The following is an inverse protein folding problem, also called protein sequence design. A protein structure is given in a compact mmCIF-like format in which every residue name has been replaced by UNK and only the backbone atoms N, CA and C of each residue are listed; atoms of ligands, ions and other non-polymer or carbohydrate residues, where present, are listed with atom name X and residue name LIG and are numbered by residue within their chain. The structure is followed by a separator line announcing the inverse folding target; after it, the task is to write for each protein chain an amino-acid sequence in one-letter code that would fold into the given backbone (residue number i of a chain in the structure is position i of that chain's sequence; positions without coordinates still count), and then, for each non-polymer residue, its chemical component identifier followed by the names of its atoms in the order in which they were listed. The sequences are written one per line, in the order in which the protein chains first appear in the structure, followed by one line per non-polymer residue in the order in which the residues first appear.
data_IF_863596674133
#
_entry.id   IF_863596674133
#
_cell.length_a   1.000
_cell.length_b   1.000
_cell.length_c   1.000
_cell.angle_alpha   90.00
_cell.angle_beta   90.00
_cell.angle_gamma   90.00
#
_symmetry.space_group_name_H-M   'P 1'
#
loop_
_entity.id
_entity.type
_entity.pdbx_description
1 polymer ?
#
# COMPACT_ATOMS: atom_id res chain seq x y z
N UNK A 1 -57.65 13.87 -37.65
CA UNK A 1 -57.50 12.79 -39.06
C UNK A 1 -56.53 12.02 -38.59
N UNK A 2 -55.80 10.85 -39.31
CA UNK A 2 -55.08 9.55 -38.29
C UNK A 2 -54.17 9.65 -39.72
N UNK A 3 -53.03 9.53 -39.52
CA UNK A 3 -51.95 8.42 -40.55
C UNK A 3 -51.03 8.09 -39.86
N UNK A 4 -51.19 6.55 -39.79
CA UNK A 4 -49.99 5.97 -39.58
C UNK A 4 -49.05 5.17 -40.63
N UNK A 5 -48.38 5.25 -40.62
CA UNK A 5 -47.43 3.68 -41.50
C UNK A 5 -45.94 3.75 -40.93
N UNK A 6 -45.49 2.42 -40.20
CA UNK A 6 -44.62 1.68 -39.71
C UNK A 6 -43.09 2.00 -40.13
N UNK A 7 -42.27 1.67 -39.68
CA UNK A 7 -41.08 2.02 -39.33
C UNK A 7 -39.96 0.73 -40.20
N UNK A 8 -38.54 1.59 -40.32
CA UNK A 8 -37.94 0.60 -41.16
C UNK A 8 -36.52 -0.14 -40.52
N UNK A 9 -36.37 -1.02 -40.51
CA UNK A 9 -35.17 -2.16 -40.49
C UNK A 9 -34.23 -1.50 -39.67
N UNK A 10 -33.95 -2.60 -38.45
CA UNK A 10 -32.22 -3.20 -37.81
C UNK A 10 -31.30 -3.11 -38.54
N UNK A 11 -30.23 -2.94 -38.41
CA UNK A 11 -28.63 -3.04 -38.76
C UNK A 11 -27.96 -3.60 -38.12
N UNK A 12 -28.20 -5.17 -37.79
CA UNK A 12 -27.06 -5.96 -36.67
C UNK A 12 -26.08 -5.98 -37.30
N UNK A 13 -24.85 -5.22 -37.14
CA UNK A 13 -23.60 -5.72 -37.01
C UNK A 13 -22.70 -6.80 -36.67
N UNK A 14 -22.67 -8.15 -37.03
CA UNK A 14 -21.46 -8.78 -36.25
C UNK A 14 -19.55 -9.04 -36.32
N UNK A 15 -19.04 -8.72 -35.30
CA UNK A 15 -18.19 -9.69 -35.08
C UNK A 15 -17.09 -9.43 -36.21
N UNK A 16 -15.76 -9.26 -35.57
CA UNK A 16 -14.40 -9.84 -36.04
C UNK A 16 -13.18 -9.39 -34.77
N UNK A 17 -13.32 -10.28 -33.78
CA UNK A 17 -12.24 -10.75 -32.94
C UNK A 17 -11.21 -11.19 -34.01
N UNK A 18 -10.16 -10.17 -34.23
CA UNK A 18 -8.71 -11.32 -34.95
C UNK A 18 -7.70 -11.47 -33.41
N UNK A 19 -7.35 -12.65 -33.37
CA UNK A 19 -6.36 -13.15 -32.93
C UNK A 19 -5.22 -13.31 -33.55
N UNK A 20 -4.15 -13.16 -32.92
CA UNK A 20 -2.83 -14.16 -33.60
C UNK A 20 -2.05 -15.19 -32.97
N UNK A 21 -1.78 -16.15 -33.42
CA UNK A 21 -1.38 -17.56 -32.56
C UNK A 21 0.12 -17.89 -32.22
N UNK A 22 0.17 -18.86 -31.18
CA UNK A 22 1.04 -19.22 -30.82
C UNK A 22 2.11 -20.09 -31.74
N UNK A 23 3.44 -20.45 -32.30
CA UNK A 23 4.34 -21.76 -32.44
C UNK A 23 5.38 -21.30 -31.42
N UNK A 24 5.34 -22.34 -30.64
CA UNK A 24 6.82 -23.81 -30.94
C UNK A 24 7.90 -23.06 -31.01
N UNK A 25 9.07 -23.16 -30.38
CA UNK A 25 9.93 -24.02 -30.25
C UNK A 25 10.81 -24.51 -31.00
N UNK A 26 11.96 -24.87 -31.07
CA UNK A 26 13.09 -25.50 -30.18
C UNK A 26 14.37 -25.01 -30.96
N UNK A 27 15.25 -25.24 -29.77
CA UNK A 27 16.77 -25.75 -30.36
C UNK A 27 17.57 -25.84 -28.81
N UNK A 28 17.75 -27.03 -28.32
CA UNK A 28 18.66 -27.49 -27.19
C UNK A 28 20.27 -27.88 -27.71
N UNK A 29 21.15 -27.12 -27.25
CA UNK A 29 22.91 -27.75 -27.22
C UNK A 29 23.20 -27.84 -26.34
N UNK A 30 23.99 -28.91 -25.49
CA UNK A 30 24.84 -29.37 -24.55
C UNK A 30 26.11 -29.36 -25.07
N UNK A 31 27.55 -29.69 -23.94
CA UNK A 31 28.67 -29.39 -23.97
C UNK A 31 29.58 -28.67 -23.43
N UNK A 32 30.36 -28.24 -22.60
CA UNK A 32 31.43 -29.54 -22.16
C UNK A 32 32.18 -28.87 -22.45
N UNK A 33 33.57 -27.91 -21.97
CA UNK A 33 34.99 -28.24 -21.62
C UNK A 33 35.32 -27.52 -20.69
N UNK A 34 36.50 -27.49 -20.20
CA UNK A 34 36.95 -28.44 -19.00
C UNK A 34 37.59 -28.05 -17.71
N UNK A 35 37.99 -28.73 -17.03
CA UNK A 35 38.76 -28.15 -15.80
C UNK A 35 39.73 -28.84 -15.41
N UNK A 36 40.72 -27.84 -15.20
CA UNK A 36 42.40 -28.40 -14.31
C UNK A 36 42.73 -26.60 -14.09
N UNK A 37 43.53 -26.39 -13.27
CA UNK A 37 44.08 -27.32 -11.79
C UNK A 37 45.01 -26.24 -11.14
N UNK A 38 44.97 -27.08 -9.21
CA UNK A 38 45.93 -26.80 -9.06
C UNK A 38 46.72 -25.61 -8.49
N UNK A 39 46.60 -25.92 -6.84
CA UNK A 39 47.50 -24.91 -5.95
C UNK A 39 48.68 -25.53 -5.35
N UNK A 40 49.65 -24.77 -4.94
CA UNK A 40 49.69 -24.14 -3.77
C UNK A 40 50.15 -23.10 -3.06
N UNK A 41 50.56 -23.17 -2.03
CA UNK A 41 50.82 -21.78 -1.07
C UNK A 41 52.39 -22.71 -0.36
N UNK A 42 53.27 -21.82 -0.10
CA UNK A 42 54.01 -22.09 1.15
C UNK A 42 53.82 -21.00 2.20
N UNK A 43 54.74 -21.48 3.43
CA UNK A 43 54.76 -21.14 4.86
C UNK A 43 55.78 -19.73 5.21
N UNK A 44 55.55 -19.69 6.34
CA UNK A 44 55.89 -18.95 7.56
C UNK A 44 57.44 -18.17 8.15
N UNK A 45 57.75 -17.28 8.87
CA UNK A 45 58.99 -17.23 9.15
C UNK A 45 59.96 -16.23 8.89
N UNK A 46 60.76 -15.31 9.40
CA UNK A 46 61.39 -15.16 10.82
C UNK A 46 61.92 -13.54 11.44
N UNK A 47 61.87 -13.12 12.81
CA UNK A 47 62.22 -11.70 13.43
C UNK A 47 63.51 -11.44 13.14
N UNK A 48 63.02 -10.01 12.98
CA UNK A 48 63.97 -9.21 14.23
C UNK A 48 63.48 -7.60 14.61
N UNK A 49 64.08 -7.20 16.05
CA UNK A 49 63.99 -6.25 16.72
C UNK A 49 64.97 -5.61 17.06
N UNK A 50 65.67 -4.46 17.47
CA UNK A 50 65.72 -3.96 18.77
C UNK A 50 65.27 -2.40 18.99
N UNK A 51 64.90 -1.51 19.60
CA UNK A 51 65.10 -1.64 21.18
C UNK A 51 64.77 -0.38 21.92
N UNK A 52 64.11 -0.60 23.18
CA UNK A 52 63.50 1.04 23.84
C UNK A 52 64.86 1.88 25.04
N UNK A 53 64.73 3.18 25.19
CA UNK A 53 64.67 3.94 26.42
C UNK A 53 63.76 5.03 26.08
N UNK A 54 62.62 5.67 26.96
CA UNK A 54 62.61 5.25 28.64
C UNK A 54 60.97 6.08 28.94
N UNK A 55 60.59 5.85 30.05
CA UNK A 55 59.54 6.65 30.83
C UNK A 55 60.07 7.94 31.82
N UNK A 56 59.31 9.18 32.09
CA UNK A 56 58.87 8.26 32.95
C UNK A 56 56.96 9.40 33.18
N UNK A 57 56.15 8.85 33.90
CA UNK A 57 55.00 9.32 34.67
C UNK A 57 54.68 10.59 35.65
N UNK A 58 53.76 10.90 35.40
CA UNK A 58 52.79 11.43 36.36
C UNK A 58 51.45 11.92 35.97
N UNK A 59 50.31 11.59 36.68
CA UNK A 59 49.15 12.29 37.11
C UNK A 59 48.02 12.96 36.33
N UNK A 60 47.15 12.72 36.65
CA UNK A 60 45.63 13.66 36.44
C UNK A 60 44.97 14.05 35.50
N UNK A 61 43.91 13.34 35.38
CA UNK A 61 42.36 13.63 34.50
C UNK A 61 41.97 14.96 34.62
N UNK A 62 41.66 15.18 33.44
CA UNK A 62 40.82 16.12 32.71
C UNK A 62 39.67 15.26 32.47
N UNK A 63 38.72 15.44 32.74
CA UNK A 63 36.86 14.58 32.16
C UNK A 63 36.63 15.07 30.94
N UNK A 64 36.58 14.31 29.20
CA UNK A 64 35.92 14.88 28.37
C UNK A 64 34.38 13.86 28.61
N UNK A 65 33.25 14.78 27.86
CA UNK A 65 31.96 13.97 28.26
C UNK A 65 31.80 13.23 27.49
N UNK A 66 30.61 12.41 28.15
CA UNK A 66 29.94 11.82 27.21
C UNK A 66 30.14 11.39 25.52
N UNK A 67 30.19 10.49 24.86
CA UNK A 67 30.43 9.81 23.65
C UNK A 67 29.41 9.07 23.32
N UNK A 68 28.22 10.28 22.90
CA UNK A 68 26.97 10.05 22.57
C UNK A 68 26.07 10.67 21.74
N UNK A 69 26.58 11.50 20.53
CA UNK A 69 25.51 11.83 19.68
C UNK A 69 25.70 11.21 18.08
N UNK A 70 26.80 10.93 17.91
CA UNK A 70 27.27 10.40 16.41
C UNK A 70 25.77 9.36 15.72
N UNK A 71 25.63 8.39 16.44
CA UNK A 71 25.18 6.89 15.95
C UNK A 71 23.32 7.80 15.81
N UNK A 72 22.86 8.37 17.06
CA UNK A 72 21.45 8.87 16.76
C UNK A 72 21.11 10.13 15.76
N UNK A 73 21.95 10.81 15.58
CA UNK A 73 22.72 11.76 14.22
C UNK A 73 22.12 11.18 12.91
N UNK A 74 22.85 9.78 12.63
CA UNK A 74 22.76 8.93 11.88
C UNK A 74 21.30 8.78 11.30
N UNK A 75 21.04 7.95 12.56
CA UNK A 75 19.52 7.25 12.03
C UNK A 75 18.75 8.09 12.11
N UNK A 76 18.40 9.29 12.36
CA UNK A 76 17.46 10.30 12.12
C UNK A 76 17.63 11.25 10.91
N UNK A 77 18.82 10.84 10.60
CA UNK A 77 19.13 11.68 8.85
C UNK A 77 18.90 10.40 7.80
N UNK A 78 18.94 9.30 8.25
CA UNK A 78 18.29 8.18 7.50
C UNK A 78 16.70 7.72 7.00
N UNK A 79 15.75 7.96 8.62
CA UNK A 79 14.60 8.24 8.76
C UNK A 79 14.26 9.46 8.11
N UNK A 80 14.60 10.85 8.25
CA UNK A 80 14.30 11.92 7.05
C UNK A 80 14.46 11.78 5.73
N UNK A 81 15.82 11.06 5.50
CA UNK A 81 15.86 10.40 3.89
C UNK A 81 14.90 9.47 3.34
N UNK A 82 14.80 8.72 4.08
CA UNK A 82 13.42 7.72 4.02
C UNK A 82 11.95 8.81 3.54
N UNK A 83 11.69 9.18 4.33
CA UNK A 83 10.70 10.04 4.72
C UNK A 83 10.54 11.02 3.28
N UNK A 84 11.64 11.44 3.15
CA UNK A 84 11.75 12.55 1.94
C UNK A 84 10.74 11.36 0.41
N UNK A 85 11.70 10.64 0.46
CA UNK A 85 11.72 9.13 -0.61
C UNK A 85 10.34 9.28 -0.48
N UNK A 86 9.57 8.72 0.36
CA UNK A 86 8.04 8.43 0.59
C UNK A 86 7.43 9.51 -0.73
N UNK A 87 7.80 10.72 0.24
CA UNK A 87 6.69 11.51 0.34
C UNK A 87 6.85 12.22 -1.41
N UNK A 88 7.93 12.56 -1.92
CA UNK A 88 8.54 12.27 -3.34
C UNK A 88 7.46 10.81 -4.19
N UNK A 89 7.68 9.87 -3.90
CA UNK A 89 7.13 8.44 -4.23
C UNK A 89 5.44 8.60 -4.38
N UNK A 90 4.85 9.47 -3.20
CA UNK A 90 3.46 9.90 -3.21
C UNK A 90 3.27 10.64 -4.53
N UNK A 91 4.13 12.02 -4.19
CA UNK A 91 3.76 13.09 -5.24
C UNK A 91 3.92 12.64 -7.09
N UNK A 92 4.76 11.42 -7.23
CA UNK A 92 5.59 10.82 -8.74
C UNK A 92 3.76 10.06 -8.98
N UNK A 93 3.44 9.39 -7.58
CA UNK A 93 2.09 8.37 -7.82
C UNK A 93 1.09 9.29 -8.41
N UNK A 94 0.78 10.51 -7.70
CA UNK A 94 -0.15 11.58 -8.03
C UNK A 94 -0.67 12.19 -8.95
N UNK A 95 0.79 13.40 -9.21
CA UNK A 95 1.04 14.53 -10.11
C UNK A 95 1.60 13.98 -11.55
N UNK A 96 1.83 12.58 -11.97
CA UNK A 96 2.79 12.44 -12.58
C UNK A 96 1.68 12.11 -13.85
N UNK A 97 1.87 12.08 -15.32
CA UNK A 97 0.94 11.58 -16.39
C UNK A 97 1.50 10.40 -17.16
N UNK A 98 2.54 9.64 -16.41
CA UNK A 98 3.27 8.31 -16.62
C UNK A 98 2.43 7.29 -16.48
N UNK A 99 2.59 6.53 -17.16
CA UNK A 99 2.49 5.36 -17.32
C UNK A 99 3.03 4.17 -16.54
N UNK A 100 3.87 4.68 -15.90
CA UNK A 100 4.55 4.11 -15.00
C UNK A 100 5.57 5.02 -14.00
N UNK A 101 5.61 4.55 -12.90
CA UNK A 101 7.05 5.05 -11.53
C UNK A 101 8.34 4.94 -11.89
N UNK A 102 8.78 6.16 -12.18
CA UNK A 102 10.26 5.98 -12.37
C UNK A 102 11.25 6.67 -11.10
N UNK A 103 12.15 5.89 -11.01
CA UNK A 103 13.17 5.74 -10.00
C UNK A 103 14.12 6.82 -10.20
N UNK A 104 14.08 7.41 -11.33
CA UNK A 104 15.14 8.75 -11.73
C UNK A 104 14.02 10.38 -11.06
N UNK A 105 12.74 9.93 -11.40
CA UNK A 105 11.50 11.47 -11.12
C UNK A 105 11.56 10.89 -9.75
N UNK A 106 11.68 10.16 -8.80
CA UNK A 106 11.70 10.27 -7.46
C UNK A 106 12.78 10.43 -6.47
N UNK A 107 14.02 10.15 -7.77
CA UNK A 107 15.29 10.79 -6.56
C UNK A 107 15.20 12.17 -7.76
N UNK A 108 14.82 12.79 -8.27
CA UNK A 108 14.84 14.19 -7.93
C UNK A 108 13.51 14.74 -8.00
N UNK A 109 12.49 14.62 -7.51
CA UNK A 109 11.57 15.19 -6.36
C UNK A 109 12.17 15.14 -5.16
N UNK A 110 12.91 13.71 -4.81
CA UNK A 110 13.09 13.82 -3.38
C UNK A 110 14.55 14.61 -2.98
N UNK A 111 15.22 14.96 -3.97
CA UNK A 111 16.49 15.65 -4.21
C UNK A 111 17.79 14.77 -3.72
N UNK A 112 17.30 13.67 -4.12
CA UNK A 112 18.78 12.66 -3.47
C UNK A 112 18.98 12.16 -4.77
N UNK A 113 20.67 11.50 -4.92
CA UNK A 113 21.49 10.71 -5.77
C UNK A 113 20.96 9.30 -6.03
N UNK A 114 20.94 8.93 -7.63
CA UNK A 114 20.55 6.99 -7.46
C UNK A 114 21.75 6.63 -6.85
N UNK A 115 22.60 6.91 -6.18
CA UNK A 115 23.49 6.01 -5.34
C UNK A 115 22.86 6.23 -3.75
N UNK A 116 22.02 7.23 -3.74
CA UNK A 116 21.80 7.45 -1.97
C UNK A 116 20.59 6.72 -2.26
N UNK A 117 20.10 6.37 -3.51
CA UNK A 117 18.39 5.72 -3.40
C UNK A 117 18.87 4.32 -3.07
N UNK A 118 19.67 4.24 -3.88
CA UNK A 118 20.27 2.42 -3.86
C UNK A 118 20.46 2.18 -2.84
N UNK A 119 21.31 2.91 -1.67
CA UNK A 119 21.60 2.48 -0.12
C UNK A 119 20.39 2.24 0.43
N UNK A 120 19.25 2.34 0.24
CA UNK A 120 17.91 2.31 0.90
C UNK A 120 17.02 1.66 0.22
N UNK A 121 16.63 1.23 -1.17
CA UNK A 121 16.35 0.91 -1.95
C UNK A 121 17.19 -0.02 -3.03
N UNK A 122 17.20 -1.66 -2.83
CA UNK A 122 17.58 -2.28 -4.10
C UNK A 122 17.02 -1.92 -5.18
N UNK A 123 15.65 -1.73 -4.96
CA UNK A 123 14.64 -1.92 -6.43
C UNK A 123 13.40 -0.60 -6.26
N UNK A 124 12.89 -0.57 -7.53
CA UNK A 124 11.18 0.19 -7.46
C UNK A 124 10.14 -0.85 -6.89
N UNK A 125 10.49 -1.92 -6.65
CA UNK A 125 9.44 -3.18 -5.85
C UNK A 125 9.70 -3.01 -4.32
N UNK A 126 10.75 -2.66 -4.07
CA UNK A 126 11.32 -2.49 -2.32
C UNK A 126 10.89 -1.43 -2.12
N UNK A 127 11.08 -0.28 -2.68
CA UNK A 127 10.45 1.18 -2.72
C UNK A 127 8.92 0.94 -2.17
N UNK A 128 8.46 0.79 -3.39
CA UNK A 128 6.66 0.63 -3.39
C UNK A 128 6.53 -0.27 -2.15
N UNK A 129 6.75 -1.68 -1.83
CA UNK A 129 6.42 -2.16 -0.72
C UNK A 129 6.70 -1.92 0.59
N UNK A 130 7.74 -0.61 0.85
CA UNK A 130 8.40 -0.45 2.07
C UNK A 130 7.24 1.02 1.81
N UNK A 131 7.20 2.08 0.96
CA UNK A 131 6.19 2.92 1.06
C UNK A 131 4.91 2.68 1.31
N UNK A 132 3.65 1.65 0.84
CA UNK A 132 2.79 0.97 0.95
C UNK A 132 2.56 0.87 2.41
N UNK A 133 3.70 -0.10 3.22
CA UNK A 133 3.69 -0.73 4.56
C UNK A 133 3.52 0.84 5.25
N UNK A 134 4.43 2.04 4.80
CA UNK A 134 4.41 3.34 6.11
C UNK A 134 2.80 3.74 5.70
N UNK A 135 2.64 3.67 4.48
CA UNK A 135 0.99 4.33 4.29
C UNK A 135 -0.23 3.65 4.72
N UNK A 136 0.20 2.24 4.98
CA UNK A 136 -1.10 1.50 6.21
C UNK A 136 -0.68 1.94 7.68
N UNK A 137 0.64 1.79 7.68
CA UNK A 137 0.85 2.03 9.46
C UNK A 137 0.24 3.10 9.86
N UNK A 138 0.50 4.38 8.74
CA UNK A 138 0.27 5.86 9.00
C UNK A 138 -1.60 5.48 9.10
N UNK A 139 -1.65 5.41 7.81
CA UNK A 139 -3.66 5.46 8.01
C UNK A 139 -4.16 5.00 9.20
N UNK A 140 -3.73 3.47 9.82
CA UNK A 140 -4.13 3.09 11.00
C UNK A 140 -3.81 3.83 12.20
N UNK A 141 -2.92 3.98 12.18
CA UNK A 141 -2.71 5.15 13.34
C UNK A 141 -3.23 6.32 13.87
N UNK A 142 -3.30 6.98 12.37
CA UNK A 142 -4.58 8.35 12.52
C UNK A 142 -5.35 8.09 12.85
N UNK A 143 -6.64 6.87 11.96
CA UNK A 143 -7.50 6.71 12.39
C UNK A 143 -7.85 6.13 13.91
N UNK A 144 -7.07 5.44 14.65
CA UNK A 144 -6.82 4.95 15.53
C UNK A 144 -6.83 6.15 16.56
N UNK A 145 -5.79 7.29 16.62
CA UNK A 145 -5.37 8.69 17.34
C UNK A 145 -6.69 9.68 17.51
N UNK A 146 -8.17 9.82 16.14
CA UNK A 146 -8.51 9.96 15.89
C UNK A 146 -9.99 9.97 16.38
N UNK A 147 -9.65 8.08 17.21
CA UNK A 147 -11.43 7.81 17.53
C UNK A 147 -11.11 7.43 18.86
N UNK A 148 -9.90 7.91 19.57
CA UNK A 148 -9.87 8.27 20.87
C UNK A 148 -11.38 9.47 21.63
N UNK A 149 -10.83 10.69 20.73
CA UNK A 149 -11.97 11.59 21.19
C UNK A 149 -13.24 11.21 21.19
N UNK A 150 -13.92 9.98 20.63
CA UNK A 150 -15.32 9.46 19.91
C UNK A 150 -15.74 8.67 21.03
N UNK A 151 -16.52 8.85 21.94
CA UNK A 151 -17.03 8.03 23.16
C UNK A 151 -18.12 7.08 22.90
N UNK A 152 -19.62 8.24 22.16
CA UNK A 152 -20.57 7.19 21.36
C UNK A 152 -20.37 6.47 20.33
N UNK A 153 -20.38 5.24 20.51
CA UNK A 153 -20.05 4.30 19.77
C UNK A 153 -21.03 4.52 18.01
N UNK A 154 -22.29 5.43 18.09
CA UNK A 154 -22.86 5.39 16.52
C UNK A 154 -21.79 6.34 15.84
N UNK A 155 -21.51 7.54 16.97
CA UNK A 155 -20.53 8.39 16.11
C UNK A 155 -19.31 8.33 15.62
N UNK A 156 -18.72 6.82 16.67
CA UNK A 156 -17.49 6.81 16.37
C UNK A 156 -17.47 5.63 14.99
N UNK A 157 -18.50 5.35 15.08
CA UNK A 157 -19.05 4.48 13.76
C UNK A 157 -18.73 5.65 12.14
N UNK A 158 -19.77 6.47 12.39
CA UNK A 158 -20.00 7.27 11.77
C UNK A 158 -18.56 8.51 11.03
N UNK A 159 -17.58 8.58 12.16
CA UNK A 159 -16.30 9.11 11.86
C UNK A 159 -15.36 8.01 11.13
N UNK A 160 -15.73 6.67 11.25
CA UNK A 160 -15.07 5.46 10.74
C UNK A 160 -15.33 5.46 9.47
N UNK A 161 -16.71 5.89 8.71
CA UNK A 161 -16.82 5.91 7.55
C UNK A 161 -16.96 7.27 6.99
N UNK A 162 -17.01 8.11 7.25
CA UNK A 162 -16.11 9.71 7.20
C UNK A 162 -14.49 9.51 6.39
N UNK A 163 -14.21 9.00 7.23
CA UNK A 163 -12.77 8.76 7.17
C UNK A 163 -12.20 7.64 6.17
N UNK A 164 -12.75 6.71 5.59
CA UNK A 164 -12.94 6.04 4.26
C UNK A 164 -13.13 6.28 3.51
N UNK A 165 -14.37 7.42 3.26
CA UNK A 165 -14.84 7.95 2.28
C UNK A 165 -13.76 8.94 2.16
N UNK A 166 -13.23 9.77 3.11
CA UNK A 166 -11.74 11.19 2.73
C UNK A 166 -10.56 10.48 2.01
N UNK A 167 -10.11 8.86 2.61
CA UNK A 167 -9.10 8.44 1.83
C UNK A 167 -9.80 7.76 0.63
N UNK A 168 -11.27 7.44 -0.07
CA UNK A 168 -11.43 7.44 -1.46
C UNK A 168 -11.12 8.75 -2.12
N UNK A 169 -11.74 9.54 -1.66
CA UNK A 169 -11.93 11.05 -2.51
C UNK A 169 -10.74 11.25 -2.96
N UNK A 170 -9.47 11.08 -2.13
CA UNK A 170 -8.13 11.82 -2.38
C UNK A 170 -7.44 11.26 -3.64
N UNK A 171 -8.15 9.94 -4.02
CA UNK A 171 -7.51 9.23 -5.20
C UNK A 171 -6.29 8.59 -5.30
N UNK A 172 -5.63 8.69 -4.34
CA UNK A 172 -4.05 8.14 -4.12
C UNK A 172 -4.40 6.32 -4.51
N UNK A 173 -4.86 5.67 -4.16
CA UNK A 173 -5.12 4.40 -4.44
C UNK A 173 -5.49 3.84 -5.88
N UNK A 174 -6.47 4.89 -6.56
CA UNK A 174 -6.91 4.51 -7.68
C UNK A 174 -5.76 5.15 -8.52
N UNK A 175 -5.14 5.69 -8.49
CA UNK A 175 -4.05 6.41 -9.77
C UNK A 175 -2.94 5.04 -9.36
N UNK A 176 -2.68 4.81 -7.84
CA UNK A 176 -1.88 3.62 -8.15
C UNK A 176 -2.18 2.31 -8.57
N UNK A 177 -3.51 2.15 -8.81
CA UNK A 177 -3.96 1.28 -9.98
C UNK A 177 -3.96 1.50 -11.17
N UNK A 178 -3.66 2.44 -12.06
CA UNK A 178 -3.15 3.15 -13.09
C UNK A 178 -1.69 2.94 -13.56
N UNK A 179 -0.75 3.63 -13.01
CA UNK A 179 0.70 3.59 -12.87
C UNK A 179 1.61 2.56 -12.62
N UNK A 180 0.53 1.12 -11.47
CA UNK A 180 2.38 0.11 -10.89
C UNK A 180 0.29 -0.47 -10.84
N UNK A 181 -0.06 -1.31 -11.74
CA UNK A 181 -1.42 -2.22 -11.66
C UNK A 181 -1.45 -3.35 -11.19
N UNK A 182 -0.24 -4.23 -11.20
CA UNK A 182 0.82 -5.48 -10.54
C UNK A 182 1.35 -5.55 -9.39
N UNK A 183 1.50 -4.44 -9.02
CA UNK A 183 2.12 -4.00 -7.48
C UNK A 183 0.51 -3.26 -6.71
N UNK A 184 -0.59 -2.69 -7.29
CA UNK A 184 -1.51 -2.23 -6.42
C UNK A 184 -2.20 -3.20 -6.43
N UNK A 185 -2.56 -4.55 -6.99
CA UNK A 185 -3.23 -5.98 -7.13
C UNK A 185 -2.31 -6.56 -5.70
N UNK A 186 -0.98 -6.72 -5.76
CA UNK A 186 -0.43 -7.50 -4.62
C UNK A 186 -0.70 -6.36 -3.49
N UNK A 187 -0.66 -5.37 -3.21
CA UNK A 187 -0.85 -4.52 -2.07
C UNK A 187 -2.22 -4.98 -1.70
N UNK A 188 -3.10 -4.32 -2.83
CA UNK A 188 -4.89 -4.69 -2.39
C UNK A 188 -4.92 -6.47 -1.78
N UNK A 189 -4.68 -7.13 -2.25
CA UNK A 189 -4.64 -8.56 -1.32
C UNK A 189 -3.90 -8.89 -0.39
N UNK A 190 -2.85 -7.93 0.20
CA UNK A 190 -2.25 -7.93 1.34
C UNK A 190 -3.40 -7.69 2.17
N UNK A 191 -3.15 -5.92 2.05
CA UNK A 191 -4.25 -5.07 3.08
C UNK A 191 -5.52 -5.66 3.20
N UNK A 192 -6.34 -6.47 2.69
CA UNK A 192 -7.71 -7.56 3.03
C UNK A 192 -7.79 -7.78 4.46
N UNK A 193 -6.55 -8.75 4.25
CA UNK A 193 -6.95 -9.48 5.59
C UNK A 193 -6.08 -8.82 6.94
N UNK A 194 -5.14 -7.77 6.77
CA UNK A 194 -4.01 -6.49 7.24
C UNK A 194 -5.73 -5.99 8.56
N UNK A 195 -6.92 -5.33 6.90
CA UNK A 195 -7.40 -4.35 7.43
C UNK A 195 -8.83 -4.85 8.28
N UNK A 196 -9.64 -6.16 7.55
CA UNK A 196 -10.28 -6.76 8.44
C UNK A 196 -10.25 -7.19 9.75
N UNK A 197 -8.95 -7.11 10.39
CA UNK A 197 -8.55 -7.49 11.85
C UNK A 197 -8.72 -6.06 12.42
N UNK A 198 -7.67 -4.82 11.63
CA UNK A 198 -7.60 -4.03 12.22
C UNK A 198 -8.66 -3.30 12.90
N UNK A 199 -9.86 -3.36 11.80
CA UNK A 199 -11.28 -2.49 11.55
C UNK A 199 -12.25 -2.98 12.79
N UNK A 200 -11.96 -4.46 13.02
CA UNK A 200 -13.00 -5.67 14.43
C UNK A 200 -12.27 -4.49 15.44
N UNK A 201 -10.89 -4.36 15.67
CA UNK A 201 -9.94 -4.25 16.84
C UNK A 201 -10.52 -2.69 17.67
N UNK A 202 -10.62 -1.96 16.44
CA UNK A 202 -11.11 -0.09 15.99
C UNK A 202 -12.77 0.21 16.56
N UNK A 203 -13.29 -0.83 15.70
CA UNK A 203 -14.82 -1.00 16.42
C UNK A 203 -15.45 -1.81 17.10
N UNK A 204 -14.34 -2.81 17.83
CA UNK A 204 -14.87 -3.60 18.81
C UNK A 204 -16.16 -2.75 19.96
N UNK A 205 -15.77 -1.52 20.27
CA UNK A 205 -17.08 -0.63 20.90
C UNK A 205 -18.10 -0.24 20.42
N UNK A 206 -18.42 -0.61 19.19
CA UNK A 206 -19.29 -0.24 18.13
C UNK A 206 -20.16 -2.10 18.89
N UNK A 207 -19.52 -2.48 18.07
CA UNK A 207 -19.88 -4.01 17.90
C UNK A 207 -20.95 -4.61 19.30
N UNK A 208 -20.14 -4.03 20.22
CA UNK A 208 -20.31 -4.36 21.75
C UNK A 208 -21.71 -3.60 22.11
N UNK A 209 -21.70 -2.53 21.36
CA UNK A 209 -23.07 -1.44 22.09
C UNK A 209 -23.97 -2.14 21.35
N UNK A 210 -23.73 -2.10 19.92
CA UNK A 210 -24.76 -3.20 18.67
C UNK A 210 -25.20 -4.45 19.54
N UNK A 211 -24.17 -4.90 19.70
CA UNK A 211 -24.90 -6.22 20.42
C UNK A 211 -26.07 -6.17 21.48
N UNK A 212 -25.74 -5.35 22.29
CA UNK A 212 -26.58 -4.87 23.36
C UNK A 212 -27.56 -4.55 23.16
N UNK A 213 -27.65 -3.43 22.30
CA UNK A 213 -28.80 -2.87 21.69
C UNK A 213 -29.95 -3.91 21.17
N UNK A 214 -29.39 -4.75 20.51
CA UNK A 214 -30.04 -5.74 18.89
C UNK A 214 -30.37 -6.89 19.93
N UNK A 215 -29.80 -7.24 21.15
CA UNK A 215 -29.57 -8.40 21.91
C UNK A 215 -29.20 -10.01 21.19
N UNK A 216 -28.31 -9.63 19.83
CA UNK A 216 -27.63 -10.64 19.30
C UNK A 216 -26.47 -10.27 19.26
N UNK A 217 -25.67 -11.34 18.61
CA UNK A 217 -24.46 -11.44 18.25
C UNK A 217 -23.93 -11.35 16.86
N UNK A 218 -23.43 -10.06 16.60
CA UNK A 218 -22.89 -9.43 15.53
C UNK A 218 -22.24 -10.28 15.12
N UNK A 219 -21.78 -10.92 13.79
CA UNK A 219 -20.72 -11.16 12.88
C UNK A 219 -19.55 -10.14 12.48
N UNK A 220 -18.93 -9.82 13.67
CA UNK A 220 -17.93 -8.80 12.94
C UNK A 220 -16.71 -9.01 12.17
N UNK A 221 -16.23 -10.16 11.93
CA UNK A 221 -15.45 -10.71 10.87
C UNK A 221 -16.10 -10.11 9.35
N UNK A 222 -17.43 -10.85 9.04
CA UNK A 222 -18.57 -10.89 8.08
C UNK A 222 -18.69 -8.74 8.05
N UNK A 223 -19.08 -8.96 9.00
CA UNK A 223 -19.37 -6.88 8.85
C UNK A 223 -18.04 -6.49 8.36
N UNK A 224 -16.92 -6.80 9.19
CA UNK A 224 -15.92 -6.00 8.68
C UNK A 224 -15.09 -6.41 6.97
N UNK A 225 -15.41 -7.77 6.66
CA UNK A 225 -15.39 -8.22 5.67
C UNK A 225 -15.63 -7.62 4.45
N UNK A 226 -17.29 -7.24 4.78
CA UNK A 226 -18.47 -6.83 3.36
C UNK A 226 -17.88 -4.81 3.42
N UNK A 227 -17.73 -4.72 4.73
CA UNK A 227 -17.16 -3.46 4.86
C UNK A 227 -16.05 -2.68 3.52
N UNK A 228 -14.66 -3.69 4.18
CA UNK A 228 -13.76 -3.53 3.08
C UNK A 228 -14.03 -3.93 1.65
N UNK A 229 -14.44 -5.10 1.53
CA UNK A 229 -15.09 -5.15 0.26
C UNK A 229 -15.59 -4.34 -0.84
N UNK A 230 -16.58 -3.44 0.11
CA UNK A 230 -17.21 -2.40 -0.81
C UNK A 230 -16.28 -0.97 -0.92
N UNK A 231 -14.95 -0.90 -0.11
CA UNK A 231 -14.64 0.11 -0.02
C UNK A 231 -13.53 0.08 -1.22
N UNK A 232 -12.94 -1.71 -1.03
CA UNK A 232 -12.21 -2.35 -2.36
C UNK A 232 -13.00 -2.02 -4.23
N UNK A 233 -14.42 -2.09 -3.57
CA UNK A 233 -14.79 -2.51 -4.94
C UNK A 233 -14.91 -0.63 -5.73
N UNK A 234 -15.08 -0.06 -4.58
CA UNK A 234 -15.32 1.78 -5.16
C UNK A 234 -13.96 2.22 -5.53
N UNK A 235 -12.91 1.38 -5.10
CA UNK A 235 -11.20 1.87 -5.43
C UNK A 235 -11.04 1.35 -7.50
N UNK A 236 -11.66 0.12 -7.64
CA UNK A 236 -11.86 -0.14 -8.94
C UNK A 236 -13.11 0.52 -9.72
N UNK A 237 -14.12 0.68 -9.25
CA UNK A 237 -15.52 0.93 -9.95
C UNK A 237 -16.04 2.21 -9.14
N UNK A 238 -15.84 3.32 -9.13
CA UNK A 238 -16.01 4.47 -8.74
C UNK A 238 -17.44 4.56 -8.81
N UNK A 239 -18.24 4.88 -7.89
CA UNK A 239 -19.79 5.09 -8.19
C UNK A 239 -19.60 6.73 -8.11
N UNK A 240 -20.77 7.30 -9.05
CA UNK A 240 -20.68 8.75 -9.04
C UNK A 240 -21.78 9.33 -7.55
N UNK A 241 -21.01 9.41 -6.73
CA UNK A 241 -22.02 8.82 -5.72
C UNK A 241 -21.22 9.76 -4.41
N UNK A 242 -22.31 11.14 -3.89
CA UNK A 242 -22.19 11.66 -2.98
C UNK A 242 -22.02 10.83 -1.52
N UNK A 243 -21.47 11.74 -0.22
CA UNK A 243 -20.84 10.82 0.38
C UNK A 243 -21.92 10.47 1.40
N UNK A 244 -21.82 9.55 2.08
CA UNK A 244 -22.56 8.41 3.08
C UNK A 244 -23.50 7.54 2.07
N UNK A 245 -23.30 7.42 0.78
CA UNK A 245 -23.85 7.04 -0.31
C UNK A 245 -24.04 5.51 0.13
N UNK A 246 -22.66 5.02 0.33
CA UNK A 246 -22.66 4.05 0.73
C UNK A 246 -23.63 3.56 1.89
N UNK A 247 -23.73 3.84 3.15
CA UNK A 247 -25.05 3.72 4.11
C UNK A 247 -26.27 3.71 3.28
N UNK A 248 -26.22 4.73 2.80
CA UNK A 248 -27.71 4.59 2.02
C UNK A 248 -28.09 3.47 0.93
N UNK A 249 -26.76 3.03 0.53
CA UNK A 249 -27.24 1.74 -0.62
C UNK A 249 -27.02 0.68 0.46
N UNK A 250 -26.75 0.21 1.52
CA UNK A 250 -26.32 -0.93 2.34
C UNK A 250 -27.80 -0.82 2.93
N UNK A 251 -28.02 0.24 3.54
CA UNK A 251 -29.60 -0.07 3.95
C UNK A 251 -30.31 -0.55 3.28
N UNK A 252 -30.60 0.54 2.11
CA UNK A 252 -31.68 -0.08 0.68
C UNK A 252 -31.87 -1.72 0.40
N UNK A 253 -30.43 -1.73 0.29
CA UNK A 253 -30.35 -3.22 0.02
C UNK A 253 -31.05 -4.34 1.15
N UNK A 254 -30.83 -4.08 2.06
CA UNK A 254 -30.91 -4.76 3.42
C UNK A 254 -32.92 -4.39 3.36
N UNK A 255 -33.47 -3.48 3.54
CA UNK A 255 -34.23 -3.15 3.08
C UNK A 255 -35.17 -3.90 2.10
N UNK A 256 -34.66 -3.62 0.68
CA UNK A 256 -35.21 -4.85 -0.49
C UNK A 256 -35.38 -5.65 0.10
N UNK A 257 -34.28 -6.78 0.27
CA UNK A 257 -34.15 -8.21 0.97
C UNK A 257 -35.22 -8.52 1.81
N UNK A 258 -35.11 -7.84 3.03
CA UNK A 258 -35.88 -8.32 4.10
C UNK A 258 -37.51 -8.16 4.35
N UNK A 259 -38.02 -6.95 3.58
CA UNK A 259 -39.56 -6.27 3.24
C UNK A 259 -39.80 -6.42 1.90
N UNK A 260 -38.92 -7.23 1.03
CA UNK A 260 -39.43 -7.15 -0.60
C UNK A 260 -39.86 -5.84 -1.09
N UNK A 261 -38.46 -5.21 -1.66
CA UNK A 261 -39.20 -3.69 -1.64
C UNK A 261 -37.69 -3.13 -3.29
N UNK A 262 -38.59 -3.62 -4.62
CA UNK A 262 -38.25 -2.43 -5.70
C UNK A 262 -39.44 -2.17 -6.15
N UNK A 263 -40.78 -1.50 -5.75
CA UNK A 263 -42.33 -0.91 -6.24
C UNK A 263 -41.62 -1.44 -7.81
N UNK A 264 -42.85 -2.22 -8.37
CA UNK A 264 -42.79 -2.05 -10.11
C UNK A 264 -43.63 -0.55 -10.22
N UNK A 265 -42.90 0.55 -10.39
CA UNK A 265 -44.04 1.53 -11.07
C UNK A 265 -44.36 1.11 -12.50
N UNK A 266 -46.33 0.73 -12.34
CA UNK A 266 -47.13 0.81 -13.10
C UNK A 266 -47.37 2.37 -13.58
N UNK A 267 -46.66 2.42 -15.18
CA UNK A 267 -47.25 3.11 -16.14
C UNK A 267 -46.93 3.06 -17.17
#
# INVERSE_FOLDING_TARGET
MAKQTTPSKAGTSKIAVKQPAKKRAVAEKSGKSAAQSVAPAPTARKSLAPAVPAAPAVAAAAAAPAAAPRRRRSNRRSEQTIDNIFAATEKVVLESGADRISILEVCETASVSRGTFYRYFASQDELLEAFSRHKRENFHKSLAELLVRYQDPDERFDVVINYLQDYLDAGNSRRMLLVAPEFALRFFKRIFHDAVVRFQDLLSPVFDAWDERLGVKLDRELICDLLIRFVMSEHLVSSESERGAMQRRIGRLIDSIRFGGVTRARR
#
